data_IF_004226419555
#
_entry.id   IF_004226419555
#
_cell.length_a   1.000
_cell.length_b   1.000
_cell.length_c   1.000
_cell.angle_alpha   90.00
_cell.angle_beta   90.00
_cell.angle_gamma   90.00
#
_symmetry.space_group_name_H-M   'P 1'
#
loop_
_entity.id
_entity.type
_entity.pdbx_description
1 polymer ?
#
# COMPACT_ATOMS: atom_id res chain seq x y z
N UNK A 1 -21.43 -5.51 -22.43
CA UNK A 1 -20.36 -5.13 -21.41
C UNK A 1 -19.78 -4.22 -21.04
N UNK A 2 -20.19 -3.09 -20.68
CA UNK A 2 -19.22 -1.91 -20.15
C UNK A 2 -18.58 -1.74 -19.25
N UNK A 3 -17.01 -1.89 -19.04
CA UNK A 3 -16.25 -2.20 -17.71
C UNK A 3 -16.88 -1.24 -16.55
N UNK A 4 -17.28 -1.85 -15.72
CA UNK A 4 -17.22 -1.14 -14.75
C UNK A 4 -16.26 -0.27 -14.17
N UNK A 5 -16.28 1.23 -14.24
CA UNK A 5 -15.08 1.94 -13.86
C UNK A 5 -15.38 1.65 -12.09
N UNK A 6 -14.15 0.59 -12.07
CA UNK A 6 -13.89 0.36 -10.36
C UNK A 6 -14.27 2.08 -10.17
N UNK A 7 -15.01 2.46 -9.02
CA UNK A 7 -14.39 3.63 -8.25
C UNK A 7 -12.63 3.56 -7.39
N UNK A 8 -12.39 5.09 -7.80
CA UNK A 8 -10.60 4.63 -7.75
C UNK A 8 -10.67 4.36 -5.64
N UNK A 9 -10.08 3.26 -5.41
CA UNK A 9 -10.09 2.67 -3.89
C UNK A 9 -9.48 4.20 -3.43
N UNK A 10 -10.06 4.23 -2.24
CA UNK A 10 -9.41 5.03 -1.27
C UNK A 10 -8.65 4.54 -0.25
N UNK A 11 -7.63 5.29 0.80
CA UNK A 11 -6.88 5.15 1.37
C UNK A 11 -7.31 4.54 2.32
N UNK A 12 -8.51 4.36 3.31
CA UNK A 12 -9.04 3.19 4.20
C UNK A 12 -8.98 1.81 3.58
N UNK A 13 -9.43 1.61 2.08
CA UNK A 13 -9.51 0.29 1.77
C UNK A 13 -8.13 -0.08 1.00
N UNK A 14 -7.05 1.12 0.52
CA UNK A 14 -6.22 0.52 0.33
C UNK A 14 -4.96 0.28 1.66
N UNK A 15 -5.71 0.85 2.90
CA UNK A 15 -4.48 0.05 4.03
C UNK A 15 -5.04 -1.09 4.70
N UNK A 16 -6.69 -2.06 4.23
CA UNK A 16 -7.16 -2.88 4.33
C UNK A 16 -6.24 -4.00 3.43
N UNK A 17 -5.97 -3.72 1.91
CA UNK A 17 -5.66 -4.01 1.28
C UNK A 17 -3.97 -4.86 1.50
N UNK A 18 -3.53 -3.68 1.82
CA UNK A 18 -2.00 -3.57 2.20
C UNK A 18 -1.74 -4.46 3.91
N UNK A 19 -2.88 -4.62 4.73
CA UNK A 19 -2.77 -5.52 5.67
C UNK A 19 -2.80 -7.02 5.26
N UNK A 20 -3.92 -6.97 4.12
CA UNK A 20 -3.78 -8.25 4.00
C UNK A 20 -2.65 -9.11 3.17
N UNK A 21 -1.73 -7.93 2.22
CA UNK A 21 -0.84 -8.15 1.53
C UNK A 21 0.03 -8.65 2.39
N UNK A 22 0.64 -7.69 3.72
CA UNK A 22 1.57 -7.83 4.80
C UNK A 22 1.50 -9.17 5.80
N UNK A 23 0.45 -9.56 5.57
CA UNK A 23 -0.41 -11.08 6.58
C UNK A 23 0.24 -11.97 5.82
N UNK A 24 0.22 -12.21 4.49
CA UNK A 24 0.19 -13.07 3.63
C UNK A 24 1.85 -13.12 3.42
N UNK A 25 2.49 -11.82 3.48
CA UNK A 25 3.84 -12.37 2.93
C UNK A 25 4.40 -12.70 4.18
N UNK A 26 3.74 -12.53 5.06
CA UNK A 26 4.84 -12.36 6.99
C UNK A 26 5.53 -11.28 7.25
N UNK A 27 5.19 -10.61 6.44
CA UNK A 27 5.89 -9.08 7.14
C UNK A 27 5.16 -8.25 8.29
N UNK A 28 5.54 -8.64 9.44
CA UNK A 28 4.46 -8.18 10.53
C UNK A 28 5.40 -6.78 11.07
N UNK A 29 5.18 -6.03 10.68
CA UNK A 29 5.98 -4.77 11.76
C UNK A 29 4.77 -4.70 12.73
N UNK A 30 5.60 -4.29 14.33
CA UNK A 30 5.42 -3.81 15.68
C UNK A 30 4.49 -2.78 15.07
N UNK A 31 3.68 -2.26 16.09
CA UNK A 31 2.92 -1.21 16.05
C UNK A 31 3.60 0.21 16.68
N UNK A 32 4.39 -0.77 17.63
CA UNK A 32 5.28 0.30 18.59
C UNK A 32 6.73 1.00 17.44
N UNK A 33 7.31 0.28 16.60
CA UNK A 33 7.92 0.75 15.51
C UNK A 33 7.29 1.72 14.45
N UNK A 34 6.03 1.64 14.23
CA UNK A 34 5.40 2.35 13.66
C UNK A 34 5.23 3.57 13.65
N UNK A 35 4.77 3.46 15.13
CA UNK A 35 4.40 4.91 16.23
C UNK A 35 5.11 5.70 16.39
N UNK A 36 6.53 5.10 15.91
CA UNK A 36 7.91 6.07 16.15
C UNK A 36 8.49 6.46 14.68
N UNK A 37 7.50 6.14 13.81
CA UNK A 37 8.03 6.31 12.45
C UNK A 37 7.51 8.15 12.04
N UNK A 38 7.78 8.89 11.28
CA UNK A 38 6.96 9.96 10.65
C UNK A 38 5.59 9.81 9.70
N UNK A 39 5.19 10.52 9.39
CA UNK A 39 4.45 10.26 8.37
C UNK A 39 4.63 9.73 7.02
N UNK A 40 5.78 10.61 6.51
CA UNK A 40 6.72 10.10 5.41
C UNK A 40 7.15 8.52 5.59
N UNK A 41 7.76 8.51 6.66
CA UNK A 41 8.61 7.34 6.69
C UNK A 41 7.55 5.97 6.39
N UNK A 42 6.32 6.22 7.13
CA UNK A 42 5.64 5.20 6.80
C UNK A 42 4.83 5.11 6.07
N UNK A 43 4.94 5.59 5.33
CA UNK A 43 4.28 6.00 3.30
C UNK A 43 5.79 5.17 2.64
N UNK A 44 6.95 5.58 3.03
CA UNK A 44 7.76 4.56 2.69
C UNK A 44 8.07 3.18 3.04
N UNK A 45 7.51 2.85 3.76
CA UNK A 45 7.44 1.47 4.45
C UNK A 45 6.47 0.62 3.76
N UNK A 46 4.65 1.60 3.54
CA UNK A 46 4.37 0.68 2.98
C UNK A 46 4.14 0.34 1.54
N UNK A 47 5.23 1.74 1.20
CA UNK A 47 5.73 1.30 -0.69
C UNK A 47 6.80 0.09 -0.45
N UNK A 48 7.83 0.23 0.73
CA UNK A 48 8.59 -1.11 0.35
C UNK A 48 7.81 -2.77 0.65
N UNK A 49 6.96 -2.71 1.45
CA UNK A 49 6.48 -3.94 1.97
C UNK A 49 5.35 -4.43 0.50
N UNK A 50 4.47 -3.14 -0.06
CA UNK A 50 3.86 -3.51 -1.33
C UNK A 50 4.75 -4.34 -2.43
N UNK A 51 6.35 -3.29 -2.50
CA UNK A 51 7.24 -4.10 -4.00
C UNK A 51 7.60 -5.28 -3.31
N UNK A 52 8.09 -5.58 -2.11
CA UNK A 52 8.76 -7.04 -1.81
C UNK A 52 7.81 -8.19 -2.04
N UNK A 53 6.51 -7.75 -1.81
CA UNK A 53 5.03 -8.52 -1.86
C UNK A 53 4.98 -8.89 -3.15
N UNK A 54 4.98 -7.81 -3.91
CA UNK A 54 4.60 -7.95 -5.43
C UNK A 54 5.68 -8.98 -5.94
N UNK A 55 6.48 -8.90 -5.77
CA UNK A 55 8.08 -10.36 -6.13
C UNK A 55 7.91 -11.31 -5.62
N UNK A 56 6.86 -12.06 -4.47
CA UNK A 56 6.68 -12.82 -3.48
C UNK A 56 5.72 -13.92 -3.85
N UNK A 57 4.33 -12.94 -3.99
CA UNK A 57 3.16 -13.45 -4.11
C UNK A 57 2.62 -12.91 -5.85
N UNK A 58 2.61 -14.03 -6.65
CA UNK A 58 1.33 -13.56 -8.01
C UNK A 58 -0.13 -13.15 -7.32
N UNK A 59 -0.57 -13.79 -6.65
CA UNK A 59 -2.40 -13.15 -6.32
C UNK A 59 -1.95 -11.78 -6.10
N UNK A 60 -1.16 -11.33 -4.77
CA UNK A 60 -1.04 -10.24 -4.06
C UNK A 60 -0.45 -9.00 -5.84
N UNK A 61 0.38 -9.64 -6.04
CA UNK A 61 0.63 -8.75 -7.81
C UNK A 61 -0.04 -8.24 -8.56
N UNK A 62 -1.43 -9.37 -8.47
CA UNK A 62 -2.59 -9.16 -9.47
C UNK A 62 -3.59 -8.17 -8.20
N UNK A 63 -3.48 -8.64 -7.02
CA UNK A 63 -4.54 -7.97 -6.01
C UNK A 63 -4.57 -6.24 -6.35
N UNK A 64 -2.74 -6.26 -5.94
CA UNK A 64 -2.33 -4.67 -6.27
C UNK A 64 -2.48 -3.78 -7.68
N UNK A 65 -2.36 -4.62 -8.39
CA UNK A 65 -2.82 -4.12 -9.64
C UNK A 65 -4.21 -3.87 -9.99
N UNK A 66 -4.86 -4.98 -9.47
CA UNK A 66 -6.49 -4.30 -9.95
C UNK A 66 -7.34 -3.17 -9.44
N UNK A 67 -6.30 -3.16 -7.77
CA UNK A 67 -6.62 -2.23 -7.26
C UNK A 67 -6.12 -0.72 -7.48
N UNK A 68 -5.34 -0.27 -8.09
CA UNK A 68 -4.64 0.56 -8.49
C UNK A 68 -3.94 1.44 -6.83
N UNK A 69 -3.44 -0.10 -6.78
CA UNK A 69 -2.25 0.63 -5.09
C UNK A 69 -1.08 1.17 -5.50
N UNK A 70 -0.79 1.09 -6.42
CA UNK A 70 0.93 2.21 -6.89
C UNK A 70 0.28 3.77 -7.04
N UNK A 71 -0.67 3.77 -8.47
CA UNK A 71 -0.94 5.31 -8.04
C UNK A 71 -0.99 6.03 -7.28
N UNK A 72 -2.25 5.49 -5.98
CA UNK A 72 -2.54 5.79 -4.72
C UNK A 72 -1.25 5.88 -3.71
N UNK A 73 -0.72 5.20 -3.86
CA UNK A 73 0.57 5.12 -3.08
C UNK A 73 1.83 6.23 -3.27
N UNK A 74 1.60 6.67 -4.55
CA UNK A 74 2.62 7.61 -5.69
C UNK A 74 2.30 9.09 -4.89
N UNK A 75 0.95 9.16 -4.96
CA UNK A 75 0.19 10.42 -4.69
C UNK A 75 0.28 10.67 -3.14
N UNK A 76 0.25 10.18 -2.35
CA UNK A 76 0.22 9.62 -0.97
C UNK A 76 1.81 10.25 -0.69
N UNK A 77 2.93 9.51 -0.95
CA UNK A 77 4.24 9.92 -0.74
C UNK A 77 4.34 11.35 -0.98
N UNK A 78 3.90 11.46 -2.40
CA UNK A 78 4.42 13.62 -2.57
C UNK A 78 3.53 13.77 -1.99
N UNK A 79 2.10 13.70 -1.38
CA UNK A 79 1.58 14.79 -1.06
C UNK A 79 2.44 15.33 0.39
N UNK A 80 2.68 13.91 0.86
CA UNK A 80 3.77 13.82 2.67
C UNK A 80 4.79 14.68 2.46
N UNK A 81 5.38 14.03 0.58
CA UNK A 81 6.79 14.98 0.36
C UNK A 81 7.38 16.58 0.76
N UNK A 82 6.17 16.73 -0.41
CA UNK A 82 5.81 17.98 0.01
C UNK A 82 5.32 19.12 1.42
N UNK A 83 4.36 18.40 2.31
CA UNK A 83 4.37 18.89 3.38
C UNK A 83 5.52 19.08 4.93
N UNK A 84 6.83 18.51 4.24
CA UNK A 84 7.41 18.91 5.12
C UNK A 84 8.24 20.13 4.64
#
# INVERSE_FOLDING_TARGET
>A
MQPQQHDPVDLEDLSEILCAVAIRAGDFLSLDVLATMSPLQRVIHAVKTANESLSADPLVAKVLSETGAAPLLKREFMKRRNAQ
#
